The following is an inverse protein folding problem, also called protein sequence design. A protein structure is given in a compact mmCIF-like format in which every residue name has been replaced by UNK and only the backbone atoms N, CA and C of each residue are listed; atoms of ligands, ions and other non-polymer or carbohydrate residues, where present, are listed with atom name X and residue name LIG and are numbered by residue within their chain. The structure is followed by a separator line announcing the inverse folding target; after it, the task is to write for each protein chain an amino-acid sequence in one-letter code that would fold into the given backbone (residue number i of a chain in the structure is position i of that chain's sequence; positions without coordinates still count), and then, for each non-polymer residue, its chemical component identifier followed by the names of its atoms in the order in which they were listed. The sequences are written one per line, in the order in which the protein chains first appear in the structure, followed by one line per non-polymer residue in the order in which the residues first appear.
data_IF_432460334030
#
_entry.id   IF_432460334030
#
_cell.length_a   1.000
_cell.length_b   1.000
_cell.length_c   1.000
_cell.angle_alpha   90.00
_cell.angle_beta   90.00
_cell.angle_gamma   90.00
#
_symmetry.space_group_name_H-M   'P 1'
#
loop_
_entity.id
_entity.type
_entity.pdbx_description
1 polymer ?
#
# COMPACT_ATOMS: atom_id res chain seq x y z
N UNK A 1 13.08 -11.04 -5.94
CA UNK A 1 11.45 -10.16 -6.60
C UNK A 1 10.44 -10.70 -5.96
N UNK A 2 10.18 -11.34 -5.29
CA UNK A 2 9.36 -11.93 -4.58
C UNK A 2 8.04 -11.26 -3.65
N UNK A 3 8.94 -10.25 -3.37
CA UNK A 3 8.10 -8.87 -2.76
C UNK A 3 8.24 -7.99 -3.31
N UNK A 4 8.81 -7.43 -4.05
CA UNK A 4 8.72 -6.38 -5.49
C UNK A 4 7.60 -5.49 -5.22
N UNK A 5 6.43 -6.68 -5.90
CA UNK A 5 5.00 -5.79 -5.91
C UNK A 5 4.36 -5.11 -4.14
N UNK A 6 4.35 -5.94 -3.72
CA UNK A 6 3.86 -5.59 -2.20
C UNK A 6 4.66 -4.55 -1.53
N UNK A 7 5.65 -3.89 -1.91
CA UNK A 7 6.66 -2.75 -1.80
C UNK A 7 6.04 -1.58 -2.14
N UNK A 8 6.51 -2.11 -3.69
CA UNK A 8 5.37 -0.85 -4.63
C UNK A 8 4.59 -0.66 -4.65
N UNK A 9 3.51 -1.02 -4.19
CA UNK A 9 2.39 -0.80 -3.93
C UNK A 9 2.01 -0.55 -2.88
N UNK A 10 2.84 -0.30 -1.42
CA UNK A 10 2.87 0.19 -0.15
C UNK A 10 3.67 1.48 -0.59
N UNK A 11 4.75 1.67 -1.54
CA UNK A 11 5.48 3.05 -1.29
C UNK A 11 4.20 3.65 -2.13
N UNK A 12 3.54 3.10 -3.00
CA UNK A 12 2.59 3.73 -3.85
C UNK A 12 1.32 4.36 -3.17
N UNK A 13 1.01 3.27 -1.99
CA UNK A 13 -0.22 3.62 -0.74
C UNK A 13 0.06 4.79 0.13
N UNK A 14 1.71 5.01 0.69
CA UNK A 14 1.92 5.91 0.75
C UNK A 14 1.47 7.30 0.92
N UNK A 15 2.27 7.23 -1.05
CA UNK A 15 2.01 8.24 -1.39
C UNK A 15 0.80 8.84 -2.06
N UNK A 16 0.18 8.00 -2.46
CA UNK A 16 -1.34 8.35 -2.31
C UNK A 16 -1.98 9.37 -0.64
N UNK A 17 -1.52 8.66 0.41
CA UNK A 17 -2.04 9.59 1.70
C UNK A 17 -1.60 10.76 1.33
N UNK A 18 -0.06 10.66 1.44
CA UNK A 18 0.93 11.87 1.80
C UNK A 18 0.05 12.84 0.94
N UNK A 19 -0.04 12.72 -0.69
CA UNK A 19 -0.47 13.70 -1.63
C UNK A 19 -1.73 13.89 -1.49
N UNK A 20 -2.78 13.02 -1.31
CA UNK A 20 -4.24 13.25 -0.63
C UNK A 20 -4.33 13.87 0.42
N UNK A 21 -3.95 14.04 1.50
CA UNK A 21 -3.27 15.05 2.10
C UNK A 21 -2.80 16.52 1.85
N UNK A 22 -2.01 16.35 0.94
CA UNK A 22 -1.56 17.94 0.71
C UNK A 22 -2.61 18.55 -1.09
N UNK A 23 -3.36 17.77 -1.34
CA UNK A 23 -4.62 17.86 -2.40
C UNK A 23 -6.02 18.13 -1.70
N UNK A 24 -6.08 18.41 -0.46
CA UNK A 24 -7.44 18.40 -0.04
C UNK A 24 -8.37 17.12 -0.19
N UNK A 25 -7.78 15.76 -0.99
CA UNK A 25 -8.41 15.09 -1.85
C UNK A 25 -8.34 13.54 -0.65
N UNK A 26 -9.97 13.37 -0.37
CA UNK A 26 -10.10 12.36 0.85
C UNK A 26 -10.80 11.40 -0.44
N UNK A 27 -10.50 11.13 -0.91
CA UNK A 27 -10.85 10.07 -2.43
C UNK A 27 -9.23 9.35 -2.09
N UNK A 28 -8.33 10.09 -2.50
CA UNK A 28 -6.84 10.09 -2.75
C UNK A 28 -6.31 9.54 -1.53
N UNK A 29 -6.83 10.02 -0.21
CA UNK A 29 -6.16 9.38 0.75
C UNK A 29 -6.79 8.07 1.08
N UNK A 30 -8.29 7.58 0.99
CA UNK A 30 -8.14 6.69 1.06
C UNK A 30 -8.34 5.41 0.26
N UNK A 31 -7.85 5.63 -0.86
CA UNK A 31 -7.17 5.45 -2.31
C UNK A 31 -6.15 4.31 -1.35
N UNK A 32 -5.30 5.68 -0.63
CA UNK A 32 -3.75 5.46 -0.64
C UNK A 32 -3.61 4.17 0.98
N UNK A 33 -4.20 4.44 2.10
CA UNK A 33 -4.38 3.63 2.82
C UNK A 33 -5.15 2.41 2.63
N UNK A 34 -6.28 1.87 1.72
CA UNK A 34 -6.41 0.55 1.33
C UNK A 34 -5.28 0.21 0.20
N UNK A 35 -4.84 0.76 -0.59
CA UNK A 35 -3.95 0.10 -1.01
C UNK A 35 -2.28 -0.07 -0.60
N UNK A 36 -1.92 0.73 0.80
CA UNK A 36 -0.91 0.11 1.85
C UNK A 36 -1.15 -0.81 2.77
N UNK A 37 -2.42 -1.10 3.09
CA UNK A 37 -2.82 -2.30 3.78
C UNK A 37 -2.83 -3.12 3.62
N UNK A 38 -3.46 -2.95 1.94
CA UNK A 38 -4.02 -4.70 1.07
C UNK A 38 -2.04 -5.01 0.80
N UNK A 39 -1.29 -4.28 -0.08
CA UNK A 39 0.21 -4.56 0.30
C UNK A 39 0.79 -4.98 1.29
N UNK A 40 0.45 -4.79 2.54
CA UNK A 40 1.14 -5.37 4.00
C UNK A 40 -0.10 -6.75 3.88
N UNK A 41 -0.61 -7.24 4.05
CA UNK A 41 -1.84 -8.00 4.61
C UNK A 41 -1.28 -8.98 3.16
N UNK A 42 -0.98 -8.56 2.14
CA UNK A 42 -1.02 -9.48 1.13
C UNK A 42 0.48 -10.13 1.52
N UNK A 43 1.83 -9.20 1.43
CA UNK A 43 2.80 -9.49 1.72
C UNK A 43 3.12 -10.38 3.00
N UNK A 44 2.81 -10.34 3.88
CA UNK A 44 2.44 -11.21 5.54
C UNK A 44 1.70 -12.70 4.59
N UNK A 45 0.70 -12.61 3.97
CA UNK A 45 0.14 -13.43 3.54
C UNK A 45 1.42 -14.56 2.52
N UNK A 46 2.01 -13.88 1.24
CA UNK A 46 2.72 -14.26 0.84
C UNK A 46 4.37 -15.27 1.29
N UNK A 47 4.59 -14.21 2.54
CA UNK A 47 5.73 -14.81 3.67
C UNK A 47 5.05 -16.05 4.56
N UNK A 48 3.76 -15.93 5.15
CA UNK A 48 3.48 -16.94 5.77
C UNK A 48 3.19 -18.31 5.35
N UNK A 49 2.66 -18.18 3.86
CA UNK A 49 2.56 -19.25 2.91
C UNK A 49 3.58 -20.35 2.17
N UNK A 50 4.99 -19.25 2.56
CA UNK A 50 6.23 -20.13 2.24
C UNK A 50 7.63 -20.77 3.61
N UNK A 51 6.71 -20.33 4.63
CA UNK A 51 7.51 -21.47 5.44
C UNK A 51 6.49 -22.42 5.65
#
# INVERSE_FOLDING_TARGET
MKYFLAFLALALGVAGVVFGEADDSPGLQLLGVVLAVGAVASGIRAARRNR
#
